data_IF_577253581070
#
_entry.id   IF_577253581070
#
_cell.length_a   1.000
_cell.length_b   1.000
_cell.length_c   1.000
_cell.angle_alpha   90.00
_cell.angle_beta   90.00
_cell.angle_gamma   90.00
#
_symmetry.space_group_name_H-M   'P 1'
#
loop_
_entity.id
_entity.type
_entity.pdbx_description
1 polymer ?
#
# COMPACT_ATOMS: atom_id res chain seq x y z
N UNK A 1 -3.63 -24.90 -15.31
CA UNK A 1 -2.54 -24.65 -15.02
C UNK A 1 -1.51 -25.50 -15.78
N UNK A 2 -0.28 -24.91 -16.37
CA UNK A 2 0.53 -25.98 -16.86
C UNK A 2 1.59 -26.13 -16.48
N UNK A 3 2.40 -27.28 -16.63
CA UNK A 3 3.93 -27.35 -15.59
C UNK A 3 4.57 -26.32 -16.21
N UNK A 4 5.86 -25.71 -15.70
CA UNK A 4 6.50 -25.01 -16.21
C UNK A 4 5.92 -23.36 -16.05
N UNK A 5 4.52 -23.34 -15.95
CA UNK A 5 3.93 -22.01 -16.08
C UNK A 5 4.21 -21.08 -14.96
N UNK A 6 3.87 -19.49 -15.18
CA UNK A 6 4.29 -18.62 -14.44
C UNK A 6 2.45 -18.45 -14.38
N UNK A 7 2.45 -17.88 -12.99
CA UNK A 7 1.11 -17.50 -12.92
C UNK A 7 1.39 -16.12 -11.66
N UNK A 8 -0.26 -15.43 -11.12
CA UNK A 8 -0.17 -14.85 -10.34
C UNK A 8 -1.38 -14.68 -9.85
N UNK A 9 -1.36 -14.03 -8.61
CA UNK A 9 -2.85 -13.50 -8.09
C UNK A 9 -3.05 -12.85 -7.27
N UNK A 10 -3.77 -11.61 -7.67
CA UNK A 10 -3.66 -10.42 -6.53
C UNK A 10 -5.09 -10.28 -5.79
N UNK A 11 -4.98 -9.61 -4.73
CA UNK A 11 -6.35 -9.06 -3.75
C UNK A 11 -6.03 -7.60 -3.67
N UNK A 12 -7.36 -7.32 -3.60
CA UNK A 12 -7.84 -6.12 -3.17
C UNK A 12 -6.97 -4.67 -3.57
N UNK A 13 -6.71 -4.95 -4.78
CA UNK A 13 -5.13 -4.38 -5.37
C UNK A 13 -3.74 -4.11 -4.49
N UNK A 14 -4.05 -4.70 -3.33
CA UNK A 14 -2.88 -4.50 -2.18
C UNK A 14 -1.71 -5.39 -1.85
N UNK A 15 -1.98 -6.93 -2.60
CA UNK A 15 -1.59 -8.12 -1.93
C UNK A 15 -1.23 -8.74 -3.27
N UNK A 16 0.21 -9.55 -3.84
CA UNK A 16 -0.17 -9.93 -5.12
C UNK A 16 0.95 -11.64 -4.27
N UNK A 17 0.43 -12.62 -5.19
CA UNK A 17 1.29 -13.61 -5.04
C UNK A 17 1.80 -14.24 -6.09
N UNK A 18 3.07 -14.11 -6.61
CA UNK A 18 3.18 -14.91 -7.76
C UNK A 18 4.20 -15.91 -7.87
N UNK A 19 3.91 -17.15 -8.35
CA UNK A 19 4.38 -18.39 -8.51
C UNK A 19 4.52 -18.99 -9.66
N UNK A 20 5.70 -20.00 -9.59
CA UNK A 20 5.76 -20.66 -11.09
C UNK A 20 5.58 -21.97 -10.65
N UNK A 21 4.94 -22.65 -11.51
CA UNK A 21 4.25 -24.41 -11.61
C UNK A 21 6.17 -24.83 -11.87
N UNK A 22 6.34 -25.76 -11.16
CA UNK A 22 7.47 -27.08 -11.57
C UNK A 22 6.72 -27.62 -12.36
N UNK A 23 7.77 -29.12 -13.14
CA UNK A 23 7.59 -29.40 -14.00
C UNK A 23 7.58 -31.12 -13.60
N UNK A 24 7.48 -31.68 -12.28
CA UNK A 24 7.48 -32.33 -11.72
C UNK A 24 6.29 -32.36 -10.62
N UNK A 25 4.91 -32.52 -10.91
CA UNK A 25 4.23 -32.46 -10.25
C UNK A 25 3.55 -33.40 -8.87
N UNK A 26 4.00 -34.76 -9.35
CA UNK A 26 4.05 -35.90 -8.61
C UNK A 26 4.86 -36.14 -6.72
N UNK A 27 5.80 -35.12 -6.91
CA UNK A 27 6.50 -34.80 -5.73
C UNK A 27 6.82 -33.66 -5.95
N UNK A 28 6.47 -32.81 -5.02
CA UNK A 28 6.30 -31.09 -4.95
C UNK A 28 6.71 -30.75 -3.67
N UNK A 29 7.73 -29.81 -3.87
CA UNK A 29 8.20 -28.84 -2.50
C UNK A 29 7.37 -27.56 -2.73
N UNK A 30 7.25 -26.46 -1.55
CA UNK A 30 7.34 -24.86 -1.84
C UNK A 30 8.64 -24.50 -1.60
N UNK A 31 8.91 -23.64 -2.44
CA UNK A 31 10.18 -22.62 -1.75
C UNK A 31 9.13 -21.10 -2.08
N UNK A 32 9.25 -20.96 -0.82
CA UNK A 32 8.57 -19.84 -0.64
C UNK A 32 9.58 -18.20 -0.03
N UNK A 33 9.20 -16.71 -1.01
CA UNK A 33 10.02 -15.93 -0.38
C UNK A 33 8.28 -15.06 -0.14
N UNK A 34 8.30 -14.50 1.05
CA UNK A 34 8.09 -13.32 1.13
C UNK A 34 8.24 -12.15 1.69
N UNK A 35 7.97 -10.75 1.08
CA UNK A 35 8.30 -9.36 1.70
C UNK A 35 7.00 -8.67 1.32
N UNK A 36 6.99 -7.40 2.44
CA UNK A 36 6.17 -6.70 2.43
C UNK A 36 6.80 -5.71 0.82
N UNK A 37 5.72 -4.75 0.52
CA UNK A 37 6.42 -3.65 -1.06
C UNK A 37 5.73 -2.13 -0.35
N UNK A 38 5.11 -1.73 0.89
CA UNK A 38 4.68 -0.86 1.10
C UNK A 38 5.84 0.04 1.93
N UNK A 39 5.42 1.12 2.38
CA UNK A 39 6.74 1.88 2.90
C UNK A 39 6.11 2.97 4.14
N UNK A 40 6.71 2.87 5.15
CA UNK A 40 6.32 3.71 6.21
C UNK A 40 5.96 5.23 5.71
N UNK A 41 4.89 5.88 6.13
CA UNK A 41 4.73 6.94 5.64
C UNK A 41 3.88 7.60 6.80
N UNK A 42 3.42 9.06 6.74
CA UNK A 42 2.21 9.75 7.43
C UNK A 42 0.75 9.06 6.93
N UNK A 43 -0.08 8.75 7.84
CA UNK A 43 -1.50 8.40 7.20
C UNK A 43 -2.21 10.26 8.10
N UNK A 44 -3.23 10.36 6.64
CA UNK A 44 -3.87 11.64 7.19
C UNK A 44 -4.76 11.08 8.25
N UNK A 45 -5.19 11.57 9.30
CA UNK A 45 -6.34 11.18 10.33
C UNK A 45 -8.01 11.60 9.49
N UNK A 46 -8.83 10.77 10.09
CA UNK A 46 -10.05 11.34 9.78
C UNK A 46 -10.92 12.79 9.90
N UNK A 47 -9.93 13.08 11.28
CA UNK A 47 -9.93 14.74 11.60
C UNK A 47 -9.12 15.45 10.91
N UNK A 48 -9.05 15.38 9.10
CA UNK A 48 -7.49 15.60 8.66
C UNK A 48 -7.28 17.17 8.70
N UNK A 49 -8.64 17.93 8.94
CA UNK A 49 -8.12 19.48 8.54
C UNK A 49 -7.99 20.46 9.74
N UNK A 50 -6.93 20.81 10.44
CA UNK A 50 -6.72 21.84 11.55
C UNK A 50 -6.38 23.23 11.31
N UNK A 51 -7.17 23.97 11.25
CA UNK A 51 -7.55 26.09 11.10
C UNK A 51 -6.69 26.20 11.91
N UNK A 52 -5.93 27.30 11.41
CA UNK A 52 -5.03 27.94 11.99
C UNK A 52 -5.64 29.36 11.87
N UNK A 53 -6.41 30.39 12.65
CA UNK A 53 -6.94 31.70 12.48
C UNK A 53 -6.86 32.30 11.16
N UNK A 54 -7.51 31.61 10.54
CA UNK A 54 -7.40 32.07 9.09
C UNK A 54 -6.43 32.17 8.13
N UNK A 55 -4.89 31.82 8.63
CA UNK A 55 -3.93 32.25 8.08
C UNK A 55 -3.52 31.09 7.01
N UNK A 56 -3.42 29.12 7.67
CA UNK A 56 -2.91 28.26 6.72
C UNK A 56 -4.19 27.35 7.66
N UNK A 57 -4.00 26.12 7.00
CA UNK A 57 -4.62 24.95 7.08
C UNK A 57 -3.41 23.52 7.20
N UNK A 58 -3.78 23.11 8.34
CA UNK A 58 -2.32 21.74 8.44
C UNK A 58 -3.30 20.33 8.34
N UNK A 59 -2.53 19.85 7.79
CA UNK A 59 -3.05 18.26 7.67
C UNK A 59 -2.86 17.41 9.19
N UNK A 60 -3.85 17.12 9.66
CA UNK A 60 -3.49 16.23 10.96
C UNK A 60 -3.35 14.39 10.52
N UNK A 61 -2.36 14.57 10.79
CA UNK A 61 -1.38 13.77 10.48
C UNK A 61 -1.32 12.12 11.57
N UNK A 62 -0.84 10.93 11.53
CA UNK A 62 -0.13 10.02 12.23
C UNK A 62 0.75 9.01 11.95
N UNK A 63 1.58 8.60 12.36
CA UNK A 63 2.93 7.83 12.18
C UNK A 63 2.13 6.41 11.76
N UNK A 64 2.87 6.27 10.40
CA UNK A 64 1.86 4.30 9.90
C UNK A 64 3.34 3.83 9.82
N UNK A 65 3.42 3.13 10.33
CA UNK A 65 4.67 2.05 10.41
C UNK A 65 5.74 2.91 11.16
N UNK A 66 7.01 2.05 10.97
CA UNK A 66 8.35 2.18 11.62
C UNK A 66 9.28 3.42 10.79
N UNK A 67 9.65 4.25 11.12
CA UNK A 67 10.48 5.66 10.01
C UNK A 67 11.08 6.52 10.75
N UNK A 68 11.92 6.93 10.18
CA UNK A 68 13.20 7.76 9.99
C UNK A 68 12.29 9.07 9.83
N UNK A 69 11.84 9.77 11.25
CA UNK A 69 10.76 10.80 11.13
C UNK A 69 11.69 12.37 10.59
N UNK A 70 13.04 12.09 10.99
CA UNK A 70 14.11 13.44 10.51
C UNK A 70 14.07 13.59 8.77
N UNK A 71 13.73 12.73 8.27
CA UNK A 71 13.60 12.55 6.74
C UNK A 71 12.34 13.08 6.18
N UNK A 72 11.54 13.32 6.84
CA UNK A 72 9.93 14.19 6.43
C UNK A 72 10.20 15.62 6.51
N UNK A 73 11.15 16.04 7.54
CA UNK A 73 10.86 17.62 7.86
C UNK A 73 11.65 18.21 6.87
N UNK A 74 11.26 19.55 6.78
CA UNK A 74 11.74 20.74 6.24
C UNK A 74 11.79 20.26 4.63
N UNK A 75 10.70 19.94 4.02
CA UNK A 75 10.79 19.73 2.57
C UNK A 75 8.91 19.82 2.10
N UNK A 76 8.87 19.79 1.43
CA UNK A 76 7.69 19.55 0.34
C UNK A 76 7.28 17.70 0.50
N UNK A 77 6.37 17.58 0.46
CA UNK A 77 5.77 16.50 1.06
C UNK A 77 4.25 16.26 -0.48
N UNK A 78 4.37 15.34 -1.08
CA UNK A 78 3.52 15.08 -1.43
C UNK A 78 2.02 14.18 -0.51
N UNK A 79 0.37 14.71 -1.13
CA UNK A 79 -0.50 13.42 -0.49
C UNK A 79 -1.06 12.28 -1.72
N UNK A 80 -0.91 11.46 -1.32
CA UNK A 80 -1.68 10.19 -2.28
C UNK A 80 -2.54 9.36 -1.77
N UNK A 81 -3.86 9.06 -2.67
CA UNK A 81 -4.89 8.33 -1.40
C UNK A 81 -5.65 7.54 -2.84
N UNK A 82 -7.10 6.71 -1.96
CA UNK A 82 -7.87 6.30 -3.06
C UNK A 82 -9.03 6.55 -2.28
N UNK A 83 -9.49 7.45 -3.39
CA UNK A 83 -11.13 8.09 -3.05
C UNK A 83 -12.37 6.92 -3.43
N UNK A 84 -13.65 6.67 -2.74
CA UNK A 84 -14.49 6.49 -3.09
C UNK A 84 -15.35 6.80 -3.48
N UNK A 85 -15.96 7.41 -4.70
CA UNK A 85 -16.80 8.35 -5.36
C UNK A 85 -18.31 7.24 -6.11
N UNK A 86 -19.43 7.89 -5.80
CA UNK A 86 -20.90 7.06 -5.94
C UNK A 86 -21.01 7.50 -7.51
N UNK A 87 -20.87 7.48 -8.55
CA UNK A 87 -21.33 7.86 -10.06
C UNK A 87 -22.58 7.58 -10.01
N UNK A 88 -23.75 8.48 -9.74
CA UNK A 88 -25.21 7.97 -10.01
C UNK A 88 -26.26 7.27 -9.17
N UNK A 89 -27.41 7.32 -9.10
CA UNK A 89 -28.34 6.69 -8.72
C UNK A 89 -28.83 5.35 -9.10
N UNK A 90 -27.90 4.49 -9.25
CA UNK A 90 -28.24 3.24 -9.63
C UNK A 90 -28.03 2.03 -8.09
#
# INVERSE_FOLDING_TARGET
>A
MKKGGHYFVTRNNSSIIAFNLGENLDNYSFNVAASHSDSPTFKVKENAEIEIKGKYTQLNTEGYGGMLCATWFDRPLSIAGRVLVQEGDN
#
